data_IF_796551552021
#
_entry.id   IF_796551552021
#
_cell.length_a   1.000
_cell.length_b   1.000
_cell.length_c   1.000
_cell.angle_alpha   90.00
_cell.angle_beta   90.00
_cell.angle_gamma   90.00
#
_symmetry.space_group_name_H-M   'P 1'
#
loop_
_entity.id
_entity.type
_entity.pdbx_description
1 polymer ?
#
# COMPACT_ATOMS: atom_id res chain seq x y z
N UNK A 1 -12.61 9.80 -5.42
CA UNK A 1 -12.02 8.87 -6.58
C UNK A 1 -12.83 8.73 -8.09
N UNK A 2 -12.36 8.73 -8.74
CA UNK A 2 -13.22 8.31 -9.88
C UNK A 2 -14.13 7.31 -10.58
N UNK A 3 -15.20 7.09 -10.80
CA UNK A 3 -15.53 5.90 -12.02
C UNK A 3 -15.16 4.83 -12.01
N UNK A 4 -13.69 5.07 -12.93
CA UNK A 4 -12.57 4.21 -13.04
C UNK A 4 -11.41 3.44 -11.83
N UNK A 5 -12.16 4.20 -10.77
CA UNK A 5 -10.92 4.11 -9.86
C UNK A 5 -9.77 5.17 -9.58
N UNK A 6 -9.57 5.74 -10.46
CA UNK A 6 -8.44 7.02 -10.51
C UNK A 6 -8.85 7.84 -9.35
N UNK A 7 -7.50 8.14 -8.48
CA UNK A 7 -7.50 9.12 -7.54
C UNK A 7 -6.80 10.02 -7.59
N UNK A 8 -7.69 11.34 -7.54
CA UNK A 8 -7.09 12.85 -7.53
C UNK A 8 -8.28 13.87 -6.62
N UNK A 9 -7.52 14.87 -6.03
CA UNK A 9 -8.25 15.71 -5.90
C UNK A 9 -9.05 16.53 -7.14
N UNK A 10 -10.42 17.10 -6.46
CA UNK A 10 -11.16 17.52 -7.17
C UNK A 10 -11.76 18.90 -6.38
N UNK A 11 -11.73 20.04 -6.76
CA UNK A 11 -12.95 21.29 -6.60
C UNK A 11 -14.75 21.52 -6.55
N UNK A 12 -14.55 20.31 -7.34
CA UNK A 12 -16.05 19.88 -7.37
C UNK A 12 -16.83 19.15 -5.93
N UNK A 13 -17.38 19.93 -5.29
CA UNK A 13 -18.24 19.15 -4.24
C UNK A 13 -19.59 18.40 -4.70
N UNK A 14 -20.06 18.75 -5.64
CA UNK A 14 -21.17 18.52 -6.07
C UNK A 14 -21.34 16.90 -6.75
N UNK A 15 -20.47 16.38 -6.94
CA UNK A 15 -20.29 14.90 -7.04
C UNK A 15 -19.97 13.75 -5.79
N UNK A 16 -20.56 13.40 -5.72
CA UNK A 16 -20.37 11.84 -4.33
C UNK A 16 -18.98 11.38 -4.80
N UNK A 17 -18.21 11.85 -5.44
CA UNK A 17 -16.79 11.24 -5.56
C UNK A 17 -15.88 11.33 -4.24
N UNK A 18 -15.80 12.61 -3.71
CA UNK A 18 -15.44 12.73 -2.73
C UNK A 18 -15.61 12.27 -1.17
N UNK A 19 -16.37 11.43 -1.37
CA UNK A 19 -17.56 10.86 0.05
C UNK A 19 -16.48 9.19 0.26
N UNK A 20 -15.78 8.87 1.59
CA UNK A 20 -15.10 8.31 2.18
C UNK A 20 -15.94 7.63 2.92
N UNK A 21 -15.83 6.44 3.44
CA UNK A 21 -15.92 5.38 4.20
C UNK A 21 -14.91 5.70 4.90
N UNK A 22 -14.55 6.16 6.47
CA UNK A 22 -13.29 5.70 7.14
C UNK A 22 -13.09 5.01 8.44
N UNK A 23 -12.62 3.97 8.29
CA UNK A 23 -13.22 2.16 8.85
C UNK A 23 -12.00 2.36 9.73
N UNK A 24 -12.27 2.27 11.40
CA UNK A 24 -11.28 1.88 12.24
C UNK A 24 -10.79 0.14 12.05
N UNK A 25 -9.61 0.08 11.76
CA UNK A 25 -9.21 -1.22 11.39
C UNK A 25 -8.44 -1.52 12.83
N UNK A 26 -8.20 -0.77 13.29
CA UNK A 26 -7.01 -1.29 14.45
C UNK A 26 -6.92 0.38 15.14
N UNK A 27 -6.11 0.04 16.43
CA UNK A 27 -5.59 1.71 17.20
C UNK A 27 -4.92 2.66 16.42
N UNK A 28 -5.76 3.52 15.98
CA UNK A 28 -5.15 4.87 15.22
C UNK A 28 -4.98 4.14 13.97
N UNK A 29 -5.90 3.27 13.12
CA UNK A 29 -5.56 2.50 11.96
C UNK A 29 -6.78 3.03 11.52
N UNK A 30 -6.58 3.24 10.12
CA UNK A 30 -8.04 3.27 8.87
C UNK A 30 -7.52 2.75 7.46
N UNK A 31 -8.94 2.06 7.53
CA UNK A 31 -8.97 1.83 6.11
C UNK A 31 -9.90 3.09 5.09
N UNK A 32 -9.72 3.56 4.46
CA UNK A 32 -10.17 4.37 3.33
C UNK A 32 -10.91 3.82 2.41
N UNK A 33 -12.65 4.08 2.19
CA UNK A 33 -13.27 3.35 0.65
C UNK A 33 -13.83 4.59 0.59
N UNK A 34 -14.05 4.51 -0.35
CA UNK A 34 -15.15 5.37 -1.68
C UNK A 34 -16.03 5.02 -1.45
N UNK A 35 -17.31 5.81 -0.76
CA UNK A 35 -18.77 5.03 -0.95
C UNK A 35 -19.40 5.07 -2.12
N UNK A 36 -18.79 5.70 -3.31
CA UNK A 36 -19.23 5.84 -4.55
C UNK A 36 -18.80 4.23 -5.42
N UNK A 37 -17.74 3.78 -5.21
CA UNK A 37 -17.06 2.54 -6.09
C UNK A 37 -17.24 1.35 -5.03
N UNK A 38 -17.24 1.71 -3.90
CA UNK A 38 -16.84 0.15 -2.85
C UNK A 38 -15.15 0.08 -2.55
N UNK A 39 -14.44 0.47 -3.53
CA UNK A 39 -12.83 0.40 -3.81
C UNK A 39 -12.36 1.14 -2.47
N UNK A 40 -11.00 0.23 -1.90
CA UNK A 40 -10.70 1.30 -0.75
C UNK A 40 -9.06 1.97 -1.42
N UNK A 41 -8.56 2.64 -0.78
CA UNK A 41 -7.05 3.46 -1.50
C UNK A 41 -6.61 2.50 -0.63
N UNK A 42 -5.07 2.23 -1.40
CA UNK A 42 -3.74 1.38 -0.80
C UNK A 42 -2.90 1.80 -1.49
N UNK A 43 -1.70 1.39 -0.77
CA UNK A 43 -0.18 2.19 -1.31
C UNK A 43 0.80 0.67 -1.40
N UNK A 44 0.98 0.25 -2.85
CA UNK A 44 2.09 -0.44 -2.81
C UNK A 44 3.36 -0.14 -2.28
N UNK A 45 4.16 -1.38 -2.49
CA UNK A 45 5.51 -1.17 -2.00
C UNK A 45 6.65 -0.62 -2.90
N UNK A 46 6.32 0.08 -3.84
CA UNK A 46 7.26 1.26 -4.67
C UNK A 46 6.50 2.40 -4.34
N UNK A 47 5.73 2.78 -3.18
CA UNK A 47 4.70 3.57 -2.61
C UNK A 47 3.64 4.46 -3.81
N UNK A 48 3.36 3.65 -5.26
CA UNK A 48 2.32 4.46 -5.54
C UNK A 48 0.76 3.77 -5.35
N UNK A 49 -0.25 4.76 -5.31
CA UNK A 49 -1.20 4.76 -4.56
C UNK A 49 -2.37 4.05 -5.42
N UNK A 50 -3.13 3.39 -5.14
CA UNK A 50 -3.91 2.79 -6.04
C UNK A 50 -5.04 2.01 -5.31
N UNK A 51 -6.42 2.29 -6.14
CA UNK A 51 -7.63 1.55 -5.82
C UNK A 51 -8.14 0.22 -5.88
N UNK A 52 -8.23 -0.30 -4.84
CA UNK A 52 -7.99 -1.77 -4.22
C UNK A 52 -9.72 -2.34 -4.23
N UNK A 53 -10.07 -3.48 -4.78
CA UNK A 53 -11.44 -3.87 -4.27
C UNK A 53 -11.23 -5.02 -2.80
N UNK A 54 -10.00 -5.31 -2.41
CA UNK A 54 -9.90 -6.39 -1.67
C UNK A 54 -9.65 -5.90 -0.64
N UNK A 55 -9.88 -5.61 0.76
CA UNK A 55 -9.11 -5.09 2.16
C UNK A 55 -7.70 -6.08 2.07
N UNK A 56 -6.77 -5.26 1.84
CA UNK A 56 -5.69 -6.20 2.00
C UNK A 56 -4.68 -5.15 2.92
N UNK A 57 -3.49 -5.67 3.65
CA UNK A 57 -2.52 -4.64 4.61
C UNK A 57 -2.35 -3.69 3.76
N UNK A 58 -1.91 -3.38 2.26
CA UNK A 58 -2.05 -2.32 1.79
C UNK A 58 -3.03 -1.25 1.40
N UNK A 59 -4.30 -1.76 2.14
CA UNK A 59 -5.11 -0.94 2.57
C UNK A 59 -5.39 -0.03 3.79
N UNK A 60 -4.25 -0.48 4.91
CA UNK A 60 -3.92 -0.07 6.10
C UNK A 60 -3.31 1.53 6.34
N UNK A 61 -3.44 2.44 6.60
CA UNK A 61 -3.29 3.64 6.91
C UNK A 61 -3.13 4.10 8.46
N UNK A 62 -2.06 4.40 9.14
CA UNK A 62 -1.95 5.14 10.26
C UNK A 62 -2.43 6.29 10.13
N UNK A 63 -3.54 6.52 10.67
CA UNK A 63 -3.99 8.09 10.66
C UNK A 63 -2.95 8.62 12.56
N UNK A 64 -2.50 9.88 11.73
CA UNK A 64 -2.13 10.99 13.09
C UNK A 64 -1.86 12.50 12.91
N UNK A 65 -2.17 12.98 14.12
CA UNK A 65 -2.37 14.36 14.01
C UNK A 65 -1.24 15.31 14.01
N UNK A 66 -1.07 16.23 13.09
CA UNK A 66 0.10 16.87 12.52
C UNK A 66 0.07 18.51 13.21
N UNK A 67 0.74 19.20 13.97
CA UNK A 67 0.13 20.56 14.63
C UNK A 67 -0.50 20.99 15.20
N UNK A 68 -1.59 20.04 15.57
CA UNK A 68 -2.79 19.74 16.49
C UNK A 68 -3.78 20.27 15.49
N UNK A 69 -3.40 20.40 13.65
CA UNK A 69 -4.94 20.59 13.08
C UNK A 69 -4.85 20.00 12.01
N UNK A 70 -4.23 18.86 11.51
CA UNK A 70 -3.98 18.56 10.08
C UNK A 70 -4.21 16.66 10.49
N UNK A 71 -4.79 16.50 9.66
CA UNK A 71 -4.60 14.64 9.96
C UNK A 71 -3.97 14.19 8.98
N UNK A 72 -3.15 13.07 9.50
CA UNK A 72 -2.05 12.39 7.99
C UNK A 72 -2.34 11.01 8.40
N UNK A 73 -2.01 10.81 7.16
CA UNK A 73 -2.25 9.14 6.77
C UNK A 73 -0.59 8.47 5.95
N UNK A 74 -0.36 7.08 7.07
CA UNK A 74 0.72 6.91 6.40
C UNK A 74 0.85 5.26 6.41
N UNK A 75 1.40 4.73 5.20
CA UNK A 75 1.35 3.45 5.17
C UNK A 75 1.89 2.67 6.37
N UNK A 76 1.17 1.75 6.74
CA UNK A 76 1.43 0.55 8.22
C UNK A 76 2.65 -0.26 7.36
N UNK A 77 2.75 -0.64 6.12
CA UNK A 77 3.06 -1.60 5.77
C UNK A 77 4.77 -0.55 5.24
N UNK A 78 5.05 0.29 4.45
CA UNK A 78 6.22 0.92 3.63
C UNK A 78 6.08 2.57 4.15
N UNK A 79 7.97 2.20 4.68
CA UNK A 79 8.81 3.19 4.81
C UNK A 79 10.24 3.56 3.98
N UNK A 80 11.03 4.42 4.06
CA UNK A 80 12.03 4.47 3.45
C UNK A 80 13.20 3.23 4.20
N UNK A 81 13.78 2.54 3.85
CA UNK A 81 14.66 1.67 4.53
C UNK A 81 15.58 2.04 5.80
N UNK A 82 16.20 3.08 5.03
CA UNK A 82 17.46 3.77 5.65
C UNK A 82 17.23 4.48 6.82
N UNK A 83 16.13 5.64 6.83
CA UNK A 83 15.98 6.55 7.77
C UNK A 83 15.07 5.78 8.15
N UNK A 84 14.11 5.29 8.19
CA UNK A 84 12.46 5.06 9.08
C UNK A 84 11.65 6.00 8.62
N UNK A 85 11.94 6.21 7.78
CA UNK A 85 10.65 7.97 7.39
C UNK A 85 9.83 7.29 6.68
N UNK A 86 8.12 7.49 7.74
CA UNK A 86 6.94 6.61 6.98
C UNK A 86 7.05 7.82 5.33
N UNK A 87 6.09 6.34 4.55
CA UNK A 87 5.55 7.35 2.94
C UNK A 87 3.92 7.42 3.58
N UNK A 88 3.77 8.43 2.84
CA UNK A 88 2.04 9.55 3.58
C UNK A 88 1.70 9.60 1.74
N UNK A 89 0.19 9.19 2.31
CA UNK A 89 -1.15 9.52 1.51
C UNK A 89 -0.88 10.88 1.12
N UNK A 90 -0.65 11.72 -0.30
CA UNK A 90 -0.52 13.07 -0.47
C UNK A 90 -1.11 13.32 -1.84
N UNK A 91 -1.05 15.06 -1.99
CA UNK A 91 -1.70 15.48 -3.23
C UNK A 91 -0.70 16.78 -3.41
N UNK A 92 -0.46 16.96 -4.95
CA UNK A 92 0.28 18.20 -5.14
C UNK A 92 -0.56 19.45 -4.98
N UNK A 93 -0.05 20.80 -5.44
CA UNK A 93 -0.64 21.97 -5.76
C UNK A 93 -1.54 22.14 -6.70
N UNK A 94 -2.03 21.05 -7.62
CA UNK A 94 -2.48 20.84 -8.50
C UNK A 94 -3.90 20.02 -8.31
N UNK A 95 -3.74 19.26 -7.27
CA UNK A 95 -4.40 17.94 -6.61
C UNK A 95 -4.01 16.55 -7.24
N UNK A 96 -3.15 16.53 -7.63
CA UNK A 96 -2.71 15.21 -8.39
C UNK A 96 -2.08 14.03 -7.39
N UNK A 97 -2.57 13.09 -7.42
CA UNK A 97 -1.52 12.00 -6.04
C UNK A 97 -0.48 11.80 -6.59
N UNK A 98 0.15 11.65 -5.70
CA UNK A 98 1.99 11.85 -4.95
C UNK A 98 2.16 10.54 -4.71
N UNK A 99 3.68 10.18 -5.16
CA UNK A 99 4.24 8.76 -4.47
C UNK A 99 4.40 9.21 -3.04
N UNK A 100 3.83 7.71 -2.22
CA UNK A 100 4.10 7.89 -1.15
C UNK A 100 5.44 8.01 -0.05
N UNK A 101 6.29 7.52 -1.13
CA UNK A 101 7.92 8.29 -0.47
C UNK A 101 8.23 9.59 -0.96
N UNK A 102 7.70 10.73 -1.60
CA UNK A 102 8.16 11.88 -2.12
C UNK A 102 7.17 12.75 -1.10
N UNK A 103 5.89 12.15 -0.63
CA UNK A 103 5.10 12.67 0.53
C UNK A 103 5.95 13.16 1.91
N UNK A 104 6.15 14.09 2.30
CA UNK A 104 6.53 14.49 3.59
C UNK A 104 5.66 15.00 4.68
N UNK A 105 5.81 14.41 6.31
CA UNK A 105 5.00 14.97 7.14
C UNK A 105 4.84 16.41 7.51
N UNK A 106 5.65 17.10 7.32
CA UNK A 106 5.95 18.43 7.55
C UNK A 106 5.48 19.14 6.34
N UNK A 107 4.92 18.63 5.21
CA UNK A 107 4.65 19.86 3.48
C UNK A 107 3.01 19.08 3.79
N UNK A 108 2.74 20.36 3.08
CA UNK A 108 1.14 19.80 3.03
C UNK A 108 0.75 19.43 2.06
N UNK A 109 1.67 18.71 1.11
CA UNK A 109 0.51 17.81 0.35
C UNK A 109 0.44 16.63 1.70
N UNK A 110 0.98 16.41 2.52
CA UNK A 110 0.42 15.30 3.65
C UNK A 110 -0.92 15.71 4.32
N UNK A 111 -1.62 16.83 4.00
CA UNK A 111 -2.07 17.28 5.49
C UNK A 111 -3.43 16.91 4.94
N UNK A 112 -4.41 16.71 5.57
CA UNK A 112 -5.92 16.79 4.80
C UNK A 112 -6.48 16.98 6.26
N UNK A 113 -8.18 17.50 6.01
CA UNK A 113 -8.89 17.80 7.08
C UNK A 113 -10.11 17.17 7.01
N UNK A 114 -10.14 16.23 7.47
CA UNK A 114 -11.94 15.56 7.87
C UNK A 114 -12.65 16.21 7.87
N UNK A 115 -13.50 16.46 6.85
CA UNK A 115 -15.23 17.14 7.02
C UNK A 115 -16.33 15.78 7.60
N UNK A 116 -16.49 15.78 8.78
CA UNK A 116 -16.95 14.30 9.16
C UNK A 116 -18.86 14.49 8.55
N UNK A 117 -19.43 14.17 8.11
CA UNK A 117 -20.41 14.32 8.26
C UNK A 117 -21.52 13.44 8.64
N UNK A 118 -21.45 11.78 8.68
CA UNK A 118 -22.24 11.39 9.65
C UNK A 118 -21.79 9.93 10.29
N UNK A 119 -21.79 9.22 11.81
CA UNK A 119 -20.74 8.26 12.24
C UNK A 119 -22.13 6.86 11.93
N UNK A 120 -21.51 6.35 11.40
CA UNK A 120 -21.67 4.84 10.68
C UNK A 120 -21.30 3.55 11.40
N UNK A 121 -21.57 2.71 11.26
CA UNK A 121 -21.39 1.29 11.84
C UNK A 121 -21.03 0.11 10.64
N UNK A 122 -19.79 -0.10 10.97
CA UNK A 122 -19.47 -0.81 9.74
C UNK A 122 -18.94 -2.62 10.28
N UNK A 123 -19.24 -3.24 9.49
CA UNK A 123 -18.52 -4.77 9.55
C UNK A 123 -17.10 -4.47 8.84
N UNK A 124 -16.21 -4.98 10.20
CA UNK A 124 -14.72 -5.54 9.70
C UNK A 124 -14.48 -6.18 8.25
N UNK A 125 -13.83 -5.02 7.55
CA UNK A 125 -13.24 -5.87 6.65
C UNK A 125 -12.73 -6.69 6.33
N UNK A 126 -13.00 -7.93 5.51
CA UNK A 126 -12.36 -9.36 5.70
C UNK A 126 -10.77 -9.06 4.93
N UNK A 127 -9.19 -9.50 5.66
CA UNK A 127 -8.13 -9.18 5.25
C UNK A 127 -7.84 -10.04 4.44
N UNK A 128 -7.37 -9.90 2.98
CA UNK A 128 -7.03 -10.64 2.03
C UNK A 128 -5.33 -9.88 1.99
N UNK A 129 -4.86 -11.31 1.29
CA UNK A 129 -3.02 -11.51 0.76
C UNK A 129 -3.38 -10.32 -0.69
N UNK A 130 -2.17 -9.71 -0.17
CA UNK A 130 -1.16 -8.29 -1.20
C UNK A 130 -1.28 -8.91 -2.92
N UNK A 131 -1.02 -10.44 -2.90
CA UNK A 131 -1.23 -10.82 -4.06
C UNK A 131 -2.39 -11.42 -4.79
N UNK A 132 -3.53 -11.07 -4.37
CA UNK A 132 -4.93 -11.21 -3.99
C UNK A 132 -5.52 -10.58 -5.11
N UNK A 133 -5.17 -9.33 -4.54
CA UNK A 133 -5.83 -7.59 -4.97
C UNK A 133 -5.25 -7.09 -6.41
N UNK A 134 -4.28 -8.16 -7.15
CA UNK A 134 -4.38 -7.44 -8.16
C UNK A 134 -5.20 -7.64 -8.80
N UNK A 135 -5.83 -7.18 -10.14
CA UNK A 135 -6.56 -8.04 -11.36
C UNK A 135 -5.60 -8.64 -12.21
N UNK A 136 -5.97 -9.55 -12.27
CA UNK A 136 -5.63 -10.39 -13.37
C UNK A 136 -6.08 -9.77 -14.79
N UNK A 137 -5.22 -8.85 -14.85
CA UNK A 137 -4.99 -9.03 -16.89
C UNK A 137 -5.39 -9.80 -17.59
N UNK A 138 -6.76 -9.11 -17.99
CA UNK A 138 -7.42 -10.30 -19.05
C UNK A 138 -6.51 -10.67 -20.14
N UNK A 139 -5.89 -11.83 -20.33
CA UNK A 139 -5.69 -12.20 -21.65
C UNK A 139 -4.22 -12.57 -21.79
N UNK A 140 -3.85 -13.15 -21.37
CA UNK A 140 -1.70 -14.56 -21.79
C UNK A 140 -1.92 -15.34 -21.73
N UNK A 141 -1.77 -16.01 -22.69
CA UNK A 141 -1.24 -17.77 -22.50
C UNK A 141 -1.26 -18.27 -21.50
N UNK A 142 -1.88 -19.11 -20.90
CA UNK A 142 -0.78 -19.66 -19.65
C UNK A 142 0.52 -20.48 -19.96
N UNK A 143 1.39 -19.74 -19.53
CA UNK A 143 2.54 -20.29 -19.11
C UNK A 143 2.88 -21.63 -18.21
N UNK A 144 2.96 -22.85 -18.43
CA UNK A 144 2.77 -23.79 -17.65
C UNK A 144 4.41 -23.85 -16.86
N UNK A 145 4.38 -23.87 -15.45
CA UNK A 145 5.25 -24.05 -14.26
C UNK A 145 5.58 -24.87 -14.53
N UNK A 146 6.18 -26.28 -14.43
CA UNK A 146 6.34 -27.32 -14.37
C UNK A 146 7.52 -27.55 -13.27
N UNK A 147 7.05 -27.64 -12.28
CA UNK A 147 7.97 -29.00 -11.57
C UNK A 147 8.86 -28.47 -10.91
N UNK A 148 9.10 -28.12 -9.39
CA UNK A 148 9.77 -27.75 -8.37
C UNK A 148 11.26 -29.10 -8.57
N UNK A 149 12.11 -27.87 -8.38
CA UNK A 149 13.37 -28.76 -7.89
C UNK A 149 14.66 -28.05 -6.62
N UNK A 150 14.54 -28.98 -5.51
CA UNK A 150 14.84 -28.75 -4.40
C UNK A 150 16.58 -27.84 -4.06
N UNK A 151 17.06 -26.86 -3.83
CA UNK A 151 18.15 -26.04 -3.61
C UNK A 151 19.20 -27.10 -2.55
N UNK A 152 20.04 -27.49 -3.41
CA UNK A 152 20.78 -28.32 -2.40
C UNK A 152 22.25 -27.72 -2.50
N UNK A 153 22.85 -27.20 -1.45
CA UNK A 153 23.87 -26.68 -1.00
C UNK A 153 25.23 -27.70 -0.53
N UNK A 154 26.24 -27.73 -1.13
CA UNK A 154 27.17 -28.36 -0.57
C UNK A 154 28.25 -28.08 -1.06
N UNK A 155 29.16 -26.99 -0.98
CA UNK A 155 30.33 -26.64 -1.21
C UNK A 155 31.78 -28.13 -0.28
N UNK A 156 32.58 -28.62 -0.78
CA UNK A 156 33.20 -29.11 -0.08
C UNK A 156 34.57 -29.85 -1.37
N UNK A 157 35.69 -29.22 -1.29
CA UNK A 157 36.78 -30.02 -1.59
C UNK A 157 37.28 -31.35 -0.65
N UNK A 158 37.51 -32.32 -1.67
CA UNK A 158 38.15 -33.40 -1.08
C UNK A 158 39.12 -32.95 -0.81
N UNK A 159 40.02 -32.34 0.79
CA UNK A 159 41.56 -32.80 0.90
C UNK A 159 42.33 -34.57 0.71
N UNK A 160 43.03 -34.89 0.56
CA UNK A 160 43.47 -35.81 0.85
C UNK A 160 45.35 -35.57 0.39
N UNK A 161 46.05 -36.12 1.53
CA UNK A 161 47.98 -36.03 1.83
C UNK A 161 47.87 -37.30 2.59
N UNK A 162 49.28 -37.51 2.09
CA UNK A 162 50.25 -38.07 1.06
C UNK A 162 51.28 -39.02 1.29
N UNK A 163 52.69 -38.69 0.69
CA UNK A 163 53.62 -40.50 0.70
C UNK A 163 53.09 -41.67 -0.37
N UNK A 164 54.40 -41.81 -0.78
CA UNK A 164 55.79 -41.43 -0.77
C UNK A 164 56.29 -41.64 -1.88
N UNK A 165 58.09 -41.39 -1.81
CA UNK A 165 59.06 -41.31 -3.13
C UNK A 165 59.61 -42.23 -4.11
N UNK A 166 60.32 -42.19 -4.95
CA UNK A 166 61.26 -42.13 -5.51
C UNK A 166 61.11 -43.86 -6.49
N UNK A 167 61.53 -43.73 -7.60
CA UNK A 167 63.21 -43.19 -8.57
C UNK A 167 62.94 -43.03 -10.29
#
# INVERSE_FOLDING_TARGET
MGQDGSLDGTKDDSTNSSLFNLIPVGLRVVAIQSVKTGLYIAMNGEGHLYSSELFTAECKFKESVFENYYVIYSSMLYRQKESGRAWFLGLNKEGQVMKGNRVKKTKPAAHFLPKPIEVAMYREPSLHDVGEAVPKLAGGPPSKSTTSEPVVMNGGKPVSKPDKEET
#
